data_IF_143333531957
#
_entry.id   IF_143333531957
#
_cell.length_a   1.000
_cell.length_b   1.000
_cell.length_c   1.000
_cell.angle_alpha   90.00
_cell.angle_beta   90.00
_cell.angle_gamma   90.00
#
_symmetry.space_group_name_H-M   'P 1'
#
loop_
_entity.id
_entity.type
_entity.pdbx_description
1 polymer ?
#
# COMPACT_ATOMS: atom_id res chain seq x y z
N UNK A 1 0.09 4.05 21.63
CA UNK A 1 -0.24 4.24 20.44
C UNK A 1 -0.31 2.85 19.69
N UNK A 2 -1.82 2.48 18.81
CA UNK A 2 -2.02 1.25 18.10
C UNK A 2 -1.66 1.81 16.94
N UNK A 3 -1.25 0.78 16.49
CA UNK A 3 -0.76 1.34 14.68
C UNK A 3 -1.52 -0.08 14.09
N UNK A 4 -2.04 -0.03 13.16
CA UNK A 4 -2.69 -1.17 12.04
C UNK A 4 -1.73 -1.14 10.86
N UNK A 5 -1.52 -2.62 10.63
CA UNK A 5 -0.59 -2.63 9.03
C UNK A 5 -1.42 -3.41 8.18
N UNK A 6 -2.22 -2.73 6.98
CA UNK A 6 -3.02 -3.79 6.12
C UNK A 6 -1.71 -4.33 5.07
N UNK A 7 -2.33 -5.26 4.73
CA UNK A 7 -1.30 -6.57 4.13
C UNK A 7 -0.31 -7.00 5.28
N UNK A 8 -0.46 -6.81 6.31
CA UNK A 8 0.39 -6.73 7.53
C UNK A 8 1.06 -8.45 7.50
N UNK A 9 0.33 -9.63 6.67
CA UNK A 9 1.68 -10.55 6.71
C UNK A 9 1.96 -10.96 5.24
N UNK A 10 1.86 -10.04 4.43
CA UNK A 10 2.61 -9.41 2.80
C UNK A 10 4.52 -9.24 3.50
N UNK A 11 5.44 -9.08 2.10
CA UNK A 11 6.70 -9.05 2.54
C UNK A 11 6.50 -8.22 3.49
N UNK A 12 6.33 -6.91 3.12
CA UNK A 12 6.88 -5.38 3.98
C UNK A 12 5.77 -5.38 4.53
N UNK A 13 4.73 -5.54 4.73
CA UNK A 13 3.91 -5.37 6.13
C UNK A 13 4.27 -6.44 6.94
N UNK A 14 4.97 -7.76 6.92
CA UNK A 14 5.33 -8.69 8.10
C UNK A 14 6.33 -8.11 8.97
N UNK A 15 7.59 -7.41 7.86
CA UNK A 15 9.12 -7.32 8.55
C UNK A 15 8.64 -5.62 9.38
N UNK A 16 7.58 -4.94 8.81
CA UNK A 16 6.92 -3.89 9.53
C UNK A 16 6.63 -3.91 10.81
N UNK A 17 5.82 -5.09 10.83
CA UNK A 17 4.97 -5.37 12.42
C UNK A 17 6.18 -5.95 13.18
N UNK A 18 7.30 -6.67 12.69
CA UNK A 18 8.19 -7.24 13.81
C UNK A 18 8.95 -5.93 13.90
N UNK A 19 9.61 -5.10 13.21
CA UNK A 19 10.41 -4.18 13.24
C UNK A 19 9.60 -2.76 14.14
N UNK A 20 8.43 -2.66 14.40
CA UNK A 20 7.58 -2.01 15.07
C UNK A 20 7.27 -2.47 16.81
N UNK A 21 7.06 -3.91 16.32
CA UNK A 21 6.90 -4.93 17.88
C UNK A 21 8.05 -4.38 18.22
N UNK A 22 9.37 -4.20 17.84
CA UNK A 22 10.15 -4.31 18.84
C UNK A 22 10.77 -2.99 19.15
N UNK A 23 10.22 -2.39 18.60
CA UNK A 23 10.41 -0.61 19.29
C UNK A 23 8.96 -0.52 20.35
N UNK A 24 8.13 -0.94 20.74
CA UNK A 24 7.43 -1.20 21.35
C UNK A 24 6.12 -0.48 21.56
N UNK A 25 5.76 -0.73 20.11
CA UNK A 25 3.99 -0.15 19.55
C UNK A 25 3.81 -0.94 19.91
N UNK A 26 2.13 -0.87 19.89
CA UNK A 26 0.87 -1.58 20.04
C UNK A 26 0.25 -2.03 18.43
N UNK A 27 0.92 -3.26 17.70
CA UNK A 27 0.79 -3.25 16.36
C UNK A 27 0.17 -4.55 16.25
N UNK A 28 -0.83 -4.23 15.24
CA UNK A 28 -1.54 -5.24 14.92
C UNK A 28 -1.60 -5.29 13.16
N UNK A 29 -2.10 -6.27 12.80
CA UNK A 29 -1.98 -6.57 11.07
C UNK A 29 -3.25 -6.97 10.60
N UNK A 30 -3.65 -6.76 9.31
CA UNK A 30 -5.43 -7.13 8.93
C UNK A 30 -4.58 -7.43 7.35
N UNK A 31 -4.67 -8.60 7.13
CA UNK A 31 -4.58 -9.60 6.40
C UNK A 31 -5.25 -10.59 6.05
N UNK A 32 -5.72 -11.11 4.41
CA UNK A 32 -7.15 -12.34 4.05
C UNK A 32 -5.97 -13.43 3.84
N UNK A 33 -4.95 -13.24 3.98
CA UNK A 33 -4.35 -15.07 3.51
C UNK A 33 -4.10 -15.33 2.85
N UNK A 34 -4.80 -14.74 1.52
CA UNK A 34 -4.60 -14.91 0.28
C UNK A 34 -3.45 -15.40 -0.66
N UNK A 35 -2.44 -15.12 -0.05
CA UNK A 35 -1.24 -14.98 -1.17
C UNK A 35 -0.29 -16.03 -0.33
N UNK A 36 0.58 -16.91 -1.22
CA UNK A 36 1.44 -17.90 -0.79
C UNK A 36 2.69 -17.32 0.20
N UNK A 37 2.42 -18.04 1.40
CA UNK A 37 3.53 -17.39 2.38
C UNK A 37 3.18 -17.05 3.40
N UNK A 38 1.69 -15.94 3.05
CA UNK A 38 1.20 -15.01 3.97
C UNK A 38 0.69 -16.20 5.72
N UNK A 39 0.62 -16.77 4.84
CA UNK A 39 0.33 -18.09 6.12
C UNK A 39 1.24 -18.41 7.44
N UNK A 40 2.34 -18.36 6.53
CA UNK A 40 3.71 -18.74 7.52
C UNK A 40 4.15 -17.18 8.44
N UNK A 41 4.06 -16.36 7.57
CA UNK A 41 3.88 -14.79 8.23
C UNK A 41 3.18 -14.24 9.55
N UNK A 42 2.31 -15.37 9.27
CA UNK A 42 0.81 -14.87 10.33
C UNK A 42 0.93 -15.93 11.63
N UNK A 43 2.02 -16.65 11.19
CA UNK A 43 2.08 -17.71 12.24
C UNK A 43 3.44 -17.04 13.02
N UNK A 44 4.21 -16.71 12.60
CA UNK A 44 5.59 -15.76 13.00
C UNK A 44 4.79 -14.62 13.97
N UNK A 45 4.09 -13.87 13.30
CA UNK A 45 3.46 -12.56 14.06
C UNK A 45 2.69 -12.69 15.13
N UNK A 46 2.04 -14.15 15.13
CA UNK A 46 1.36 -14.54 16.46
C UNK A 46 2.12 -14.70 17.41
N UNK A 47 2.94 -15.76 17.03
CA UNK A 47 4.41 -15.77 18.04
C UNK A 47 4.67 -14.83 18.87
N UNK A 48 5.00 -13.56 18.45
CA UNK A 48 5.21 -12.18 18.93
C UNK A 48 4.49 -11.50 19.69
N UNK A 49 2.88 -12.06 19.13
CA UNK A 49 1.71 -11.30 19.98
C UNK A 49 1.13 -10.55 19.23
N UNK A 50 1.24 -10.36 18.19
CA UNK A 50 0.26 -9.80 17.08
C UNK A 50 -0.95 -10.41 16.56
N UNK A 51 -1.36 -9.50 17.09
CA UNK A 51 -2.97 -10.05 16.56
C UNK A 51 -3.45 -9.68 14.69
N UNK A 52 -3.53 -10.69 14.13
CA UNK A 52 -4.11 -10.58 12.81
C UNK A 52 -5.74 -10.47 12.67
N UNK A 53 -6.32 -9.38 11.85
CA UNK A 53 -7.35 -9.60 11.57
C UNK A 53 -7.60 -10.04 9.96
N UNK A 54 -8.30 -11.31 9.97
CA UNK A 54 -8.64 -12.15 8.75
C UNK A 54 -9.35 -11.36 8.16
N UNK A 55 -9.29 -10.50 7.83
CA UNK A 55 -10.33 -9.67 6.47
C UNK A 55 -10.02 -9.23 5.00
N UNK A 56 -10.78 -9.15 3.99
CA UNK A 56 -10.31 -8.99 2.97
C UNK A 56 -10.62 -6.83 2.96
N UNK A 57 -9.82 -6.29 2.69
CA UNK A 57 -9.45 -4.88 3.14
C UNK A 57 -10.74 -4.44 2.37
N UNK A 58 -11.14 -5.10 0.89
CA UNK A 58 -12.90 -4.54 0.45
C UNK A 58 -14.29 -4.81 0.90
N UNK A 59 -13.92 -5.80 1.81
CA UNK A 59 -15.03 -5.63 2.91
C UNK A 59 -15.26 -4.95 3.96
N UNK A 60 -16.18 -3.69 3.28
CA UNK A 60 -16.49 -2.19 4.04
C UNK A 60 -16.94 -2.59 5.23
N UNK A 61 -17.96 -3.47 5.75
CA UNK A 61 -18.35 -3.81 7.09
C UNK A 61 -17.39 -4.30 7.65
N UNK A 62 -16.94 -5.02 7.74
CA UNK A 62 -15.94 -5.50 8.58
C UNK A 62 -14.60 -4.74 8.17
N UNK A 63 -14.06 -3.55 7.96
CA UNK A 63 -13.11 -2.52 8.59
C UNK A 63 -13.73 -1.50 8.96
N UNK A 64 -14.80 -1.62 9.26
CA UNK A 64 -15.75 -0.65 9.66
C UNK A 64 -16.05 -0.61 11.43
N UNK A 65 -16.17 -2.31 11.23
CA UNK A 65 -16.24 -2.74 12.72
C UNK A 65 -14.70 -2.86 13.46
N UNK A 66 -13.55 -2.20 12.85
CA UNK A 66 -12.39 -2.68 13.43
C UNK A 66 -12.18 -1.44 14.80
N UNK A 67 -11.48 -2.14 15.77
CA UNK A 67 -11.51 -1.33 16.94
C UNK A 67 -10.59 0.42 15.95
N UNK A 68 -10.53 1.31 17.08
CA UNK A 68 -9.82 2.50 16.51
C UNK A 68 -8.49 2.47 16.56
N UNK A 69 -7.83 2.54 15.91
CA UNK A 69 -5.86 2.73 15.58
C UNK A 69 -5.63 4.33 15.32
N UNK A 70 -4.60 4.40 16.33
CA UNK A 70 -3.80 5.94 15.66
C UNK A 70 -3.21 6.03 14.96
N UNK A 71 -3.00 5.35 14.10
CA UNK A 71 -1.94 5.14 13.11
C UNK A 71 -2.53 4.13 11.51
N UNK A 72 -2.88 3.91 10.57
CA UNK A 72 -2.64 3.19 9.57
C UNK A 72 -1.94 3.22 8.82
N UNK A 73 -0.96 1.74 8.66
CA UNK A 73 -0.06 1.69 7.19
C UNK A 73 -0.30 1.22 6.31
N UNK A 74 -0.53 1.54 5.33
CA UNK A 74 -1.74 0.54 4.17
C UNK A 74 -0.23 0.09 3.31
N UNK A 75 0.30 -1.18 3.54
CA UNK A 75 0.69 -1.69 2.78
C UNK A 75 -0.29 -2.91 1.72
N UNK A 76 -1.40 -2.94 1.68
CA UNK A 76 -1.94 -4.38 1.01
C UNK A 76 -2.31 -3.65 -0.26
N UNK A 77 -1.91 -4.91 -1.39
CA UNK A 77 -1.69 -4.38 -2.67
C UNK A 77 -1.80 -5.38 -3.65
N UNK A 78 -2.49 -5.74 -4.59
CA UNK A 78 -2.05 -6.69 -5.65
C UNK A 78 -1.43 -6.22 -6.58
N UNK A 79 -0.20 -6.19 -6.53
CA UNK A 79 0.86 -6.07 -6.84
C UNK A 79 1.20 -6.67 -8.74
N UNK A 80 1.03 -7.48 -8.47
CA UNK A 80 1.50 -8.24 -9.66
C UNK A 80 0.88 -7.71 -11.45
N UNK A 81 1.10 -7.37 -11.75
CA UNK A 81 1.24 -6.52 -12.73
C UNK A 81 0.69 -7.44 -14.21
N UNK A 82 1.14 -8.87 -13.55
CA UNK A 82 0.31 -10.17 -15.10
C UNK A 82 -1.03 -10.13 -14.34
N UNK A 83 -1.51 -10.13 -13.25
CA UNK A 83 -2.63 -10.29 -12.35
C UNK A 83 -3.65 -9.20 -12.74
N UNK A 84 -3.25 -7.74 -13.17
CA UNK A 84 -3.66 -6.75 -13.32
C UNK A 84 -4.35 -6.50 -14.74
N UNK A 85 -3.81 -7.33 -15.56
CA UNK A 85 -3.96 -8.04 -16.89
C UNK A 85 -5.54 -9.03 -17.24
N UNK A 86 -5.44 -9.68 -16.20
CA UNK A 86 -6.34 -11.12 -16.47
C UNK A 86 -7.53 -10.61 -15.12
N UNK A 87 -7.14 -9.69 -13.70
CA UNK A 87 -8.48 -10.18 -13.06
C UNK A 87 -7.98 -8.45 -12.32
N UNK A 88 -8.98 -7.66 -13.46
CA UNK A 88 -8.92 -6.22 -13.31
C UNK A 88 -9.47 -6.04 -12.30
N UNK A 89 -10.75 -6.38 -11.91
CA UNK A 89 -11.60 -6.11 -10.73
C UNK A 89 -10.79 -6.46 -9.78
N UNK A 90 -10.57 -7.47 -9.51
CA UNK A 90 -9.96 -7.98 -8.22
C UNK A 90 -9.17 -6.48 -7.96
N UNK A 91 -8.24 -5.92 -8.68
CA UNK A 91 -7.05 -5.12 -8.46
C UNK A 91 -7.09 -3.78 -8.29
N UNK A 92 -8.20 -3.68 -8.99
CA UNK A 92 -9.32 -2.23 -7.99
C UNK A 92 -9.88 -2.28 -6.90
N UNK A 93 -10.39 -3.40 -6.50
CA UNK A 93 -11.44 -3.85 -5.24
C UNK A 93 -9.83 -3.58 -4.36
N UNK A 94 -9.34 -4.47 -4.61
CA UNK A 94 -7.73 -4.34 -3.36
C UNK A 94 -7.06 -3.42 -3.39
N UNK A 95 -6.92 -2.45 -4.06
CA UNK A 95 -6.01 -1.27 -4.20
C UNK A 95 -6.49 -0.01 -3.68
N UNK A 96 -7.84 0.06 -4.26
CA UNK A 96 -8.72 1.20 -4.79
C UNK A 96 -9.94 0.91 -3.66
N UNK A 97 -10.85 0.07 -3.80
CA UNK A 97 -11.88 0.29 -2.88
C UNK A 97 -11.41 -0.23 -1.48
N UNK A 98 -10.45 -1.39 -1.20
CA UNK A 98 -9.83 -1.70 0.27
C UNK A 98 -8.63 0.04 0.67
N UNK A 99 -8.02 1.01 -0.21
CA UNK A 99 -7.77 2.04 0.48
C UNK A 99 -9.20 2.96 0.70
N UNK A 100 -10.36 3.38 0.10
CA UNK A 100 -11.19 3.81 0.22
C UNK A 100 -11.72 3.75 1.57
N UNK A 101 -12.07 2.38 1.78
CA UNK A 101 -12.60 1.82 3.12
C UNK A 101 -12.20 2.20 4.01
N UNK A 102 -10.65 1.72 4.45
CA UNK A 102 -9.35 2.54 5.27
C UNK A 102 -9.87 3.88 5.44
N UNK A 103 -9.71 4.58 4.59
CA UNK A 103 -10.20 6.17 4.66
C UNK A 103 -11.13 6.50 5.43
N UNK A 104 -12.36 5.82 5.01
CA UNK A 104 -13.94 6.34 5.92
C UNK A 104 -13.72 5.62 7.39
N UNK A 105 -12.75 4.47 7.50
CA UNK A 105 -12.75 4.08 8.64
C UNK A 105 -11.53 5.78 9.68
N UNK A 106 -10.83 6.04 8.74
CA UNK A 106 -10.11 7.18 9.55
C UNK A 106 -10.75 8.24 9.43
N UNK A 107 -11.62 8.86 8.82
CA UNK A 107 -12.09 9.46 8.78
C UNK A 107 -13.09 9.78 10.30
N UNK A 108 -13.78 8.63 10.63
CA UNK A 108 -14.64 8.38 11.59
C UNK A 108 -14.36 7.93 13.10
N UNK A 109 -12.87 7.57 13.20
CA UNK A 109 -11.88 7.47 14.03
C UNK A 109 -11.07 8.79 14.22
N UNK A 110 -10.81 9.55 13.20
CA UNK A 110 -9.79 10.70 13.89
C UNK A 110 -8.25 10.27 13.58
N UNK A 111 -7.70 9.46 12.76
CA UNK A 111 -6.66 8.59 12.58
C UNK A 111 -5.95 9.29 11.54
N UNK A 112 -4.56 8.79 11.52
CA UNK A 112 -3.61 9.06 10.64
C UNK A 112 -3.51 7.82 9.61
N UNK A 113 -3.34 8.15 8.20
CA UNK A 113 -2.54 7.48 7.21
C UNK A 113 -1.31 7.09 6.68
N UNK A 114 -0.35 5.80 7.21
CA UNK A 114 1.19 5.92 5.92
C UNK A 114 0.77 4.99 4.63
N UNK A 115 0.73 5.71 3.72
CA UNK A 115 0.32 5.26 2.30
C UNK A 115 1.56 4.78 1.64
N UNK A 116 1.42 3.42 1.72
CA UNK A 116 3.05 3.13 0.57
C UNK A 116 2.78 2.96 -0.81
N UNK A 117 2.79 3.49 -1.58
CA UNK A 117 2.54 4.12 -2.93
C UNK A 117 3.67 3.07 -4.22
N UNK A 118 3.75 3.72 -5.13
CA UNK A 118 4.78 3.09 -5.81
C UNK A 118 5.14 3.83 -6.94
N UNK A 119 6.58 4.02 -7.46
CA UNK A 119 7.50 4.68 -8.20
C UNK A 119 6.49 4.19 -9.80
N UNK A 120 5.77 3.27 -9.36
CA UNK A 120 4.64 3.29 -11.08
C UNK A 120 3.60 3.72 -11.43
N UNK A 121 3.37 5.26 -10.32
CA UNK A 121 2.61 6.09 -10.32
C UNK A 121 3.02 6.86 -11.34
N UNK A 122 4.05 6.84 -12.21
CA UNK A 122 4.36 7.47 -13.24
C UNK A 122 4.49 6.84 -14.43
N UNK A 123 4.62 7.60 -15.64
CA UNK A 123 4.28 6.68 -17.15
C UNK A 123 5.32 6.45 -17.30
N UNK A 124 4.71 4.80 -17.98
CA UNK A 124 5.61 4.21 -18.37
C UNK A 124 6.76 4.59 -19.21
N UNK A 125 6.45 5.51 -20.44
CA UNK A 125 7.37 6.15 -21.01
C UNK A 125 8.73 7.24 -20.12
N UNK A 126 8.34 7.66 -19.68
CA UNK A 126 8.70 8.68 -18.11
C UNK A 126 10.38 7.40 -17.62
N UNK A 127 9.90 6.56 -17.10
CA UNK A 127 10.23 5.23 -16.56
C UNK A 127 11.47 4.60 -17.11
N UNK A 128 10.67 5.18 -18.76
CA UNK A 128 11.81 3.92 -20.01
C UNK A 128 12.86 4.64 -20.33
N UNK A 129 12.35 6.31 -20.31
CA UNK A 129 13.66 7.22 -21.38
C UNK A 129 14.75 7.49 -20.27
N UNK A 130 15.00 6.94 -18.54
CA UNK A 130 16.03 7.01 -17.85
C UNK A 130 17.08 5.86 -18.36
N UNK A 131 16.69 4.74 -18.91
CA UNK A 131 17.32 3.93 -19.08
C UNK A 131 17.30 3.92 -20.80
N UNK A 132 18.41 4.06 -21.50
CA UNK A 132 18.89 3.67 -22.66
C UNK A 132 19.93 2.89 -22.39
N UNK A 133 19.61 1.60 -23.27
CA UNK A 133 20.70 0.14 -22.97
C UNK A 133 20.85 0.50 -24.21
N UNK A 134 22.86 0.93 -24.20
CA UNK A 134 23.46 1.00 -25.15
C UNK A 134 24.56 -0.31 -25.03
N UNK A 135 24.52 -1.25 -25.75
CA UNK A 135 25.72 -2.03 -25.50
C UNK A 135 25.85 -2.93 -24.45
N UNK A 136 25.27 -3.96 -24.08
CA UNK A 136 25.73 -4.95 -23.12
C UNK A 136 27.08 -4.86 -22.38
N UNK A 137 27.83 -4.37 -22.76
CA UNK A 137 29.46 -3.70 -22.39
C UNK A 137 29.68 -2.70 -21.72
N UNK A 138 28.99 -1.61 -21.73
CA UNK A 138 28.70 -0.57 -21.15
C UNK A 138 27.98 -0.35 -19.40
N UNK A 139 28.50 0.45 -18.80
CA UNK A 139 27.39 0.94 -17.91
C UNK A 139 26.38 1.40 -17.63
N UNK A 140 25.33 1.12 -17.32
CA UNK A 140 24.15 1.91 -17.30
C UNK A 140 24.18 3.17 -16.42
N UNK A 141 24.14 4.04 -17.48
CA UNK A 141 24.11 5.87 -17.05
C UNK A 141 22.60 5.94 -16.76
N UNK A 142 22.21 6.40 -15.67
CA UNK A 142 20.83 6.81 -15.13
C UNK A 142 20.88 8.30 -15.73
N UNK A 143 20.46 8.49 -16.31
CA UNK A 143 20.66 9.60 -16.79
C UNK A 143 19.58 10.74 -16.08
N UNK A 144 18.90 10.03 -15.44
CA UNK A 144 17.82 11.32 -14.29
C UNK A 144 16.81 10.12 -13.30
N UNK A 145 16.83 10.71 -12.17
CA UNK A 145 16.37 9.82 -11.10
C UNK A 145 14.59 10.69 -10.93
N UNK A 146 13.88 9.79 -10.93
CA UNK A 146 12.14 10.34 -10.64
C UNK A 146 12.29 10.93 -9.23
N UNK A 147 11.70 11.96 -9.33
CA UNK A 147 11.26 12.28 -7.77
C UNK A 147 9.62 12.85 -7.87
N UNK A 148 8.99 13.49 -7.14
CA UNK A 148 7.48 13.78 -6.76
C UNK A 148 7.32 14.52 -7.59
N UNK A 149 8.38 15.76 -7.90
CA UNK A 149 7.71 16.49 -9.10
C UNK A 149 7.83 16.21 -10.57
N UNK A 150 8.22 15.39 -10.97
CA UNK A 150 7.88 14.82 -12.18
C UNK A 150 6.76 14.61 -12.40
N UNK A 151 6.20 14.58 -14.00
CA UNK A 151 4.74 14.57 -13.78
C UNK A 151 4.44 13.04 -14.34
N UNK A 152 2.92 13.12 -13.37
CA UNK A 152 2.51 11.43 -13.33
C UNK A 152 1.42 11.62 -14.34
N UNK A 153 1.20 12.44 -15.61
CA UNK A 153 0.09 12.08 -16.69
C UNK A 153 1.07 10.97 -17.55
N UNK A 154 -0.05 10.18 -18.48
CA UNK A 154 0.42 9.54 -19.63
C UNK A 154 0.17 7.79 -19.16
N UNK A 155 0.07 6.86 -20.11
CA UNK A 155 -0.05 5.73 -19.74
C UNK A 155 0.93 5.18 -18.49
N UNK A 156 0.17 4.22 -17.50
CA UNK A 156 0.90 3.50 -16.99
C UNK A 156 0.38 2.06 -16.65
N UNK A 157 0.52 1.28 -15.90
CA UNK A 157 -0.08 -0.12 -15.79
C UNK A 157 -1.32 0.15 -14.65
N UNK A 158 -2.25 -0.96 -14.63
CA UNK A 158 -3.38 -0.84 -14.16
C UNK A 158 -3.04 -0.74 -12.30
N UNK A 159 -2.05 -1.15 -11.90
CA UNK A 159 -1.78 -1.15 -10.58
C UNK A 159 -0.82 0.19 -10.81
N UNK A 160 -0.30 0.50 -11.46
CA UNK A 160 0.70 1.92 -11.20
C UNK A 160 -0.67 3.13 -11.31
N UNK A 161 -1.68 2.69 -12.32
CA UNK A 161 -3.34 3.65 -11.73
C UNK A 161 -4.08 3.53 -10.33
N UNK A 162 -4.33 2.41 -10.09
CA UNK A 162 -4.94 2.41 -8.70
C UNK A 162 -4.33 3.14 -7.66
N UNK A 163 -2.91 3.05 -7.42
CA UNK A 163 -1.65 3.89 -6.56
C UNK A 163 -2.13 4.81 -6.47
N UNK A 164 -1.69 5.50 -8.07
CA UNK A 164 -2.20 7.18 -8.51
C UNK A 164 -3.55 7.69 -7.34
N UNK A 165 -4.72 6.59 -8.02
CA UNK A 165 -6.21 6.88 -7.88
C UNK A 165 -6.11 7.23 -5.96
N UNK A 166 -5.89 6.18 -5.76
CA UNK A 166 -5.59 6.12 -3.93
C UNK A 166 -5.18 7.06 -3.33
N UNK A 167 -3.76 7.98 -3.86
CA UNK A 167 -3.05 8.70 -3.57
C UNK A 167 -3.59 10.27 -3.70
N UNK A 168 -4.53 10.56 -5.30
CA UNK A 168 -5.91 11.20 -5.25
C UNK A 168 -7.25 11.04 -3.78
N UNK A 169 -7.35 10.23 -3.95
CA UNK A 169 -8.47 9.83 -2.85
C UNK A 169 -7.76 10.21 -1.06
N UNK A 170 -6.63 10.11 -0.71
CA UNK A 170 -6.24 10.28 0.35
C UNK A 170 -5.97 11.89 0.47
N UNK A 171 -5.60 12.66 -0.70
CA UNK A 171 -5.20 14.00 -0.41
C UNK A 171 -6.82 14.63 -0.49
N UNK A 172 -7.76 14.37 -1.42
CA UNK A 172 -8.97 14.92 -0.83
C UNK A 172 -9.63 14.60 0.68
N UNK A 173 -9.86 13.16 0.82
CA UNK A 173 -9.90 12.98 2.01
C UNK A 173 -9.39 14.19 3.47
N UNK A 174 -7.87 14.62 2.66
CA UNK A 174 -7.23 15.17 3.55
C UNK A 174 -7.62 16.73 4.25
N UNK A 175 -8.27 17.01 2.54
CA UNK A 175 -8.82 18.37 2.14
C UNK A 175 -10.22 18.21 3.23
N UNK A 176 -11.12 17.48 2.33
CA UNK A 176 -12.30 17.14 2.85
C UNK A 176 -12.97 17.12 4.72
N UNK A 177 -11.73 16.67 5.16
CA UNK A 177 -12.54 15.65 6.49
C UNK A 177 -10.82 15.73 6.94
N UNK A 178 -10.04 16.50 7.37
CA UNK A 178 -8.76 16.69 7.99
C UNK A 178 -7.63 15.54 7.96
N UNK A 179 -7.88 14.19 7.48
CA UNK A 179 -7.60 13.11 7.30
C UNK A 179 -5.99 13.28 7.48
N UNK A 180 -4.65 13.03 8.12
CA UNK A 180 -3.78 13.43 8.37
C UNK A 180 -2.79 12.61 7.63
N UNK A 181 -2.04 13.12 6.31
CA UNK A 181 -1.49 11.16 5.31
C UNK A 181 0.14 11.47 5.25
N UNK A 182 1.03 10.54 4.90
CA UNK A 182 2.18 10.28 4.37
C UNK A 182 2.07 9.58 3.40
N UNK A 183 2.44 10.54 1.84
CA UNK A 183 2.17 9.26 0.89
C UNK A 183 3.69 8.75 0.77
N UNK A 184 4.45 7.69 0.50
CA UNK A 184 5.69 7.13 0.28
C UNK A 184 5.09 6.40 -1.52
N UNK A 185 6.04 6.90 -2.21
CA UNK A 185 6.66 6.56 -3.46
C UNK A 185 7.75 5.54 -3.41
N UNK A 186 7.76 4.28 -3.14
CA UNK A 186 8.70 3.15 -3.29
C UNK A 186 8.64 2.38 -4.71
#
# INVERSE_FOLDING_TARGET
MKILITGGCGFIGSNLCIFLKKKNFNVYSLDNLSRKGSTYNNDILRKIGIKNFNYNISDEKKINNLPKFDIVIDCCAEAAIEVSKKQFNKVVHTNLTGTINILQKLKKDNSKIIYLSSSRVYPIEHLSKGYKLKNLKKKLKVNRMVNEKDNIRGPKSIYGLTKLASEMFIEEFSYAFGVKYLINRC
#
